data_IF_954816238199
#
_entry.id   IF_954816238199
#
_cell.length_a   1.000
_cell.length_b   1.000
_cell.length_c   1.000
_cell.angle_alpha   90.00
_cell.angle_beta   90.00
_cell.angle_gamma   90.00
#
_symmetry.space_group_name_H-M   'P 1'
#
loop_
_entity.id
_entity.type
_entity.pdbx_description
1 polymer ?
#
# COMPACT_ATOMS: atom_id res chain seq x y z
N UNK A 1 -96.04 -29.49 4.74
CA UNK A 1 -94.65 -29.28 3.68
C UNK A 1 -93.41 -29.32 4.36
N UNK A 2 -92.50 -30.72 4.48
CA UNK A 2 -90.93 -29.62 4.54
C UNK A 2 -89.88 -30.93 4.00
N UNK A 3 -89.30 -30.60 2.86
CA UNK A 3 -88.10 -31.92 2.23
C UNK A 3 -87.21 -31.92 3.63
N UNK A 4 -86.59 -32.85 3.78
CA UNK A 4 -85.78 -33.05 4.60
C UNK A 4 -84.53 -33.75 3.20
N UNK A 5 -83.50 -33.19 2.63
CA UNK A 5 -82.86 -32.99 2.02
C UNK A 5 -81.39 -34.25 2.91
N UNK A 6 -81.56 -35.66 2.20
CA UNK A 6 -80.53 -36.38 2.78
C UNK A 6 -79.18 -35.64 1.78
N UNK A 7 -78.57 -35.14 2.92
CA UNK A 7 -76.88 -34.94 2.06
C UNK A 7 -76.11 -36.48 1.96
N UNK A 8 -75.70 -36.44 0.93
CA UNK A 8 -74.93 -37.79 0.67
C UNK A 8 -73.51 -37.26 0.71
N UNK A 9 -73.17 -38.64 1.46
CA UNK A 9 -72.37 -38.52 2.40
C UNK A 9 -71.14 -39.07 1.15
N UNK A 10 -70.10 -37.61 0.54
CA UNK A 10 -69.39 -38.10 -0.34
C UNK A 10 -67.75 -38.63 0.42
N UNK A 11 -67.46 -40.12 0.44
CA UNK A 11 -66.38 -40.67 1.28
C UNK A 11 -65.27 -40.14 0.15
N UNK A 12 -64.32 -38.97 1.01
CA UNK A 12 -62.97 -38.55 0.37
C UNK A 12 -62.10 -39.69 -0.63
N UNK A 13 -62.37 -39.68 -1.37
CA UNK A 13 -60.93 -40.75 -2.20
C UNK A 13 -59.78 -39.88 -2.21
N UNK A 14 -58.83 -40.16 -1.39
CA UNK A 14 -57.75 -39.50 -1.18
C UNK A 14 -56.97 -39.44 -2.48
N UNK A 15 -57.29 -37.93 -2.52
CA UNK A 15 -56.15 -37.67 -4.12
C UNK A 15 -55.25 -37.86 -3.93
N UNK A 16 -54.74 -39.05 -4.15
CA UNK A 16 -52.76 -38.87 -4.02
C UNK A 16 -52.28 -37.83 -5.30
N UNK A 17 -52.73 -37.75 -6.10
CA UNK A 17 -52.22 -37.04 -7.37
C UNK A 17 -52.02 -35.68 -6.50
N UNK A 18 -52.47 -34.80 -5.19
CA UNK A 18 -52.78 -34.01 -5.10
C UNK A 18 -51.52 -33.61 -3.91
N UNK A 19 -51.41 -34.78 -3.33
CA UNK A 19 -50.19 -34.84 -2.38
C UNK A 19 -48.56 -34.92 -3.22
N UNK A 20 -48.83 -35.78 -4.30
CA UNK A 20 -47.57 -35.94 -4.90
C UNK A 20 -47.14 -34.84 -5.73
N UNK A 21 -48.18 -34.06 -6.43
CA UNK A 21 -47.82 -32.18 -6.65
C UNK A 21 -47.28 -31.67 -5.82
N UNK A 22 -48.03 -31.71 -4.42
CA UNK A 22 -47.34 -30.64 -3.15
C UNK A 22 -45.82 -31.48 -2.91
N UNK A 23 -45.57 -32.25 -2.84
CA UNK A 23 -44.23 -33.13 -2.46
C UNK A 23 -43.49 -33.21 -3.55
N UNK A 24 -43.64 -32.72 -5.40
CA UNK A 24 -42.91 -32.63 -6.19
C UNK A 24 -42.28 -31.02 -6.33
N UNK A 25 -43.14 -30.48 -6.10
CA UNK A 25 -43.24 -28.56 -5.87
C UNK A 25 -42.30 -28.85 -4.40
N UNK A 26 -42.49 -28.93 -3.47
CA UNK A 26 -41.73 -28.75 -2.12
C UNK A 26 -40.11 -29.61 -2.49
N UNK A 27 -40.17 -30.90 -3.34
CA UNK A 27 -38.97 -31.52 -3.25
C UNK A 27 -38.04 -30.88 -4.65
N UNK A 28 -38.90 -30.22 -5.57
CA UNK A 28 -38.09 -29.44 -6.46
C UNK A 28 -37.89 -27.83 -5.87
N UNK A 29 -38.53 -26.97 -5.03
CA UNK A 29 -37.64 -26.18 -4.71
C UNK A 29 -36.61 -26.27 -3.30
N UNK A 30 -36.49 -27.55 -2.48
CA UNK A 30 -35.72 -27.56 -2.01
C UNK A 30 -34.37 -28.17 -2.29
N UNK A 31 -34.96 -29.09 -3.46
CA UNK A 31 -33.36 -29.41 -4.05
C UNK A 31 -32.90 -27.92 -4.71
N UNK A 32 -33.74 -26.76 -5.35
CA UNK A 32 -33.08 -25.50 -5.90
C UNK A 32 -32.42 -24.99 -4.89
N UNK A 33 -33.09 -24.85 -3.37
CA UNK A 33 -32.43 -24.26 -2.01
C UNK A 33 -31.10 -24.70 -2.04
N UNK A 34 -30.83 -26.38 -1.68
CA UNK A 34 -29.74 -27.27 -2.23
C UNK A 34 -28.58 -26.47 -2.52
N UNK A 35 -29.17 -26.55 -4.36
CA UNK A 35 -27.95 -26.53 -4.89
C UNK A 35 -27.33 -24.82 -5.16
N UNK A 36 -28.17 -23.41 -4.65
CA UNK A 36 -28.37 -22.59 -4.75
C UNK A 36 -27.09 -21.98 -3.72
N UNK A 37 -27.63 -22.44 -2.30
CA UNK A 37 -26.96 -22.59 -1.16
C UNK A 37 -25.67 -23.23 -1.13
N UNK A 38 -25.86 -24.31 -1.70
CA UNK A 38 -24.32 -24.92 -2.18
C UNK A 38 -23.31 -24.59 -2.63
N UNK A 39 -23.77 -23.76 -4.11
CA UNK A 39 -23.17 -22.63 -5.28
C UNK A 39 -22.42 -21.60 -4.18
N UNK A 40 -23.67 -20.53 -3.39
CA UNK A 40 -22.91 -19.39 -2.60
C UNK A 40 -22.07 -20.40 -1.18
N UNK A 41 -21.82 -21.58 -0.90
CA UNK A 41 -21.17 -22.23 -0.20
C UNK A 41 -19.92 -22.40 -1.17
N UNK A 42 -19.82 -22.84 -1.98
CA UNK A 42 -18.58 -22.97 -2.96
C UNK A 42 -17.93 -21.99 -3.65
N UNK A 43 -18.50 -20.73 -3.68
CA UNK A 43 -18.27 -19.08 -3.93
C UNK A 43 -17.83 -19.00 -2.63
N UNK A 44 -18.16 -19.02 -1.28
CA UNK A 44 -17.56 -18.69 -0.29
C UNK A 44 -16.52 -19.48 0.34
N UNK A 45 -16.15 -20.76 -0.13
CA UNK A 45 -15.29 -21.14 0.62
C UNK A 45 -13.61 -20.81 -0.15
N UNK A 46 -13.49 -19.86 -0.76
CA UNK A 46 -12.92 -19.11 -1.18
C UNK A 46 -12.75 -17.83 -0.37
N UNK A 47 -13.29 -17.98 0.94
CA UNK A 47 -13.10 -16.81 2.62
C UNK A 47 -12.77 -18.18 3.40
N UNK A 48 -10.92 -18.16 2.95
CA UNK A 48 -10.22 -17.90 4.58
C UNK A 48 -11.27 -16.78 5.33
N UNK A 49 -11.62 -16.53 6.22
CA UNK A 49 -11.97 -15.82 7.23
C UNK A 49 -11.20 -14.94 7.34
N UNK A 50 -11.08 -14.10 6.61
CA UNK A 50 -9.61 -13.07 6.37
C UNK A 50 -9.88 -11.84 7.55
N UNK A 51 -9.17 -12.69 8.94
CA UNK A 51 -9.38 -11.63 10.56
C UNK A 51 -8.60 -10.33 10.02
N UNK A 52 -9.17 -9.21 9.92
CA UNK A 52 -9.05 -8.22 9.47
C UNK A 52 -7.47 -8.40 10.38
N UNK A 53 -6.58 -8.23 10.40
CA UNK A 53 -5.37 -8.12 11.33
C UNK A 53 -5.67 -6.92 12.59
N UNK A 54 -5.38 -7.10 13.34
CA UNK A 54 -5.28 -5.90 14.62
C UNK A 54 -4.19 -5.04 14.05
N UNK A 55 -4.71 -4.09 13.44
CA UNK A 55 -3.68 -2.97 13.25
C UNK A 55 -3.04 -2.23 14.70
N UNK A 56 -2.09 -1.91 14.90
CA UNK A 56 -1.62 -1.04 15.64
C UNK A 56 -0.68 -0.21 15.18
N UNK A 57 -0.60 0.95 16.01
CA UNK A 57 0.40 1.85 15.64
C UNK A 57 1.17 2.11 16.69
N UNK A 58 2.65 1.95 15.47
CA UNK A 58 3.90 1.92 16.48
C UNK A 58 4.72 3.20 15.97
N UNK A 59 5.41 3.45 17.04
CA UNK A 59 6.90 4.32 17.23
C UNK A 59 8.22 3.83 16.37
N UNK A 60 8.14 2.40 15.98
CA UNK A 60 8.84 2.14 14.84
C UNK A 60 9.30 2.91 13.96
N UNK A 61 10.62 2.97 13.35
CA UNK A 61 10.87 3.23 11.78
C UNK A 61 10.75 2.32 10.93
N UNK A 62 9.62 2.98 9.86
CA UNK A 62 9.62 1.43 9.10
C UNK A 62 10.71 1.55 8.10
N UNK A 63 11.15 0.41 7.53
CA UNK A 63 12.22 -0.29 6.42
C UNK A 63 11.24 -0.52 5.19
N UNK A 64 11.61 -0.08 4.35
CA UNK A 64 10.15 -0.63 2.91
C UNK A 64 11.13 -1.28 2.05
N UNK A 65 10.13 -2.65 1.63
CA UNK A 65 10.27 -3.78 0.25
C UNK A 65 8.88 -3.15 -0.28
N UNK A 66 9.15 -3.59 -1.34
CA UNK A 66 8.14 -3.79 -2.70
C UNK A 66 7.85 -5.36 -2.54
N UNK A 67 6.97 -6.06 -3.00
CA UNK A 67 6.70 -7.27 -3.43
C UNK A 67 6.28 -7.09 -4.44
N UNK A 68 7.01 -7.32 -6.42
CA UNK A 68 6.28 -7.13 -7.77
C UNK A 68 7.17 -8.19 -7.95
N UNK A 69 6.08 -8.98 -8.97
CA UNK A 69 6.55 -9.98 -9.74
C UNK A 69 6.94 -10.94 -8.86
N UNK A 70 6.50 -11.46 -7.82
CA UNK A 70 6.87 -12.32 -6.90
C UNK A 70 8.25 -12.12 -6.54
N UNK A 71 8.87 -11.08 -6.18
CA UNK A 71 10.21 -10.76 -6.17
C UNK A 71 10.41 -9.69 -4.91
N UNK A 72 10.85 -9.70 -4.13
CA UNK A 72 11.57 -8.81 -2.91
C UNK A 72 12.10 -7.96 -3.28
N UNK A 73 11.92 -6.51 -3.25
CA UNK A 73 13.36 -5.35 -3.59
C UNK A 73 13.30 -4.60 -2.57
N UNK A 74 14.38 -4.02 -2.23
CA UNK A 74 14.49 -3.41 -0.72
C UNK A 74 14.31 -2.03 -1.11
N UNK A 75 13.76 -1.03 -0.46
CA UNK A 75 13.49 0.48 -0.69
C UNK A 75 14.15 1.39 0.52
N UNK A 76 15.47 1.22 0.10
CA UNK A 76 16.19 1.90 0.58
C UNK A 76 16.37 3.43 1.12
N UNK A 77 15.12 3.67 1.88
CA UNK A 77 14.87 5.15 2.09
C UNK A 77 15.73 5.78 2.87
N UNK A 78 16.29 5.52 3.68
CA UNK A 78 17.35 5.90 4.60
C UNK A 78 18.08 6.14 3.96
N UNK A 79 19.37 5.71 3.03
CA UNK A 79 19.73 6.41 2.09
C UNK A 79 19.50 7.87 1.06
N UNK A 80 18.24 7.59 0.83
CA UNK A 80 17.79 8.33 0.05
C UNK A 80 17.58 9.35 0.78
N UNK A 81 16.92 9.49 2.04
CA UNK A 81 16.59 10.75 3.41
C UNK A 81 18.20 11.52 3.74
N UNK A 82 19.67 10.58 3.73
CA UNK A 82 20.28 11.23 4.05
C UNK A 82 20.74 12.31 3.08
N UNK A 83 20.73 11.60 1.75
CA UNK A 83 21.20 12.39 0.35
C UNK A 83 20.44 13.86 0.41
N UNK A 84 19.03 13.67 0.49
CA UNK A 84 18.16 15.33 1.03
C UNK A 84 18.51 15.90 2.19
N UNK A 85 19.13 15.30 2.85
CA UNK A 85 19.38 16.29 4.28
C UNK A 85 21.07 16.89 3.73
N UNK A 86 21.54 15.97 3.00
CA UNK A 86 22.78 16.30 2.35
C UNK A 86 22.47 17.70 1.52
N UNK A 87 21.76 17.41 0.40
CA UNK A 87 21.49 18.27 -0.24
C UNK A 87 20.92 19.87 0.35
N UNK A 88 19.64 19.61 1.26
CA UNK A 88 19.25 20.69 2.21
C UNK A 88 20.09 21.43 3.18
N UNK A 89 21.25 21.15 3.63
CA UNK A 89 22.43 21.82 4.37
C UNK A 89 23.23 22.58 3.27
N UNK A 90 23.01 21.97 1.92
CA UNK A 90 23.82 22.85 0.93
C UNK A 90 23.07 23.49 0.09
N UNK A 91 22.18 23.76 0.57
CA UNK A 91 21.53 25.16 0.02
C UNK A 91 21.86 26.60 0.13
N UNK A 92 22.45 27.53 -0.61
CA UNK A 92 22.23 28.93 -0.44
C UNK A 92 21.16 29.32 0.65
N UNK A 93 21.60 30.29 1.14
CA UNK A 93 20.99 31.24 2.19
C UNK A 93 20.76 32.53 1.33
N UNK A 94 19.35 32.29 1.13
CA UNK A 94 18.96 33.41 0.26
C UNK A 94 18.30 34.65 1.05
N UNK A 95 19.02 35.47 1.47
CA UNK A 95 18.85 36.99 2.53
C UNK A 95 18.05 37.52 1.44
N UNK A 96 16.78 38.29 2.21
CA UNK A 96 15.84 38.96 1.61
C UNK A 96 16.60 40.33 2.10
N UNK A 97 17.07 41.61 0.97
CA UNK A 97 16.45 42.81 1.35
C UNK A 97 15.84 43.78 2.16
N UNK A 98 16.30 44.65 2.72
CA UNK A 98 14.88 45.55 3.76
C UNK A 98 14.99 46.48 2.92
N UNK A 99 14.03 46.86 2.73
CA UNK A 99 13.58 48.20 1.94
C UNK A 99 14.35 49.87 2.40
N UNK A 100 15.12 50.17 1.77
CA UNK A 100 15.43 51.62 2.46
C UNK A 100 14.61 52.90 2.50
N UNK A 101 14.67 53.26 4.10
CA UNK A 101 14.25 54.23 5.06
C UNK A 101 14.09 55.36 4.43
N UNK A 102 14.60 55.92 3.64
CA UNK A 102 14.20 57.54 3.48
C UNK A 102 14.82 57.37 1.57
N UNK A 103 14.55 58.56 1.01
CA UNK A 103 13.96 58.92 -0.69
C UNK A 103 15.35 59.28 -1.33
N UNK A 104 16.77 58.52 -0.65
CA UNK A 104 17.93 58.76 -1.45
C UNK A 104 17.92 57.55 -2.62
N UNK A 105 17.59 58.18 -4.40
CA UNK A 105 17.77 57.36 -4.86
C UNK A 105 18.89 56.46 -4.88
N UNK A 106 20.37 56.62 -4.75
CA UNK A 106 21.76 55.78 -4.61
C UNK A 106 20.62 54.35 -3.67
N UNK A 107 20.22 54.39 -2.65
CA UNK A 107 20.16 53.63 -1.91
C UNK A 107 18.85 52.63 -2.43
N UNK A 108 17.57 53.02 -3.39
CA UNK A 108 17.40 52.22 -4.16
C UNK A 108 17.87 51.30 -5.49
N UNK A 109 18.80 51.85 -6.01
CA UNK A 109 19.69 51.54 -7.24
C UNK A 109 20.20 49.75 -6.36
N UNK A 110 21.11 50.24 -5.16
CA UNK A 110 21.45 49.21 -4.49
C UNK A 110 20.60 48.46 -3.82
N UNK A 111 19.28 48.36 -3.25
CA UNK A 111 18.52 47.65 -2.93
C UNK A 111 17.88 46.57 -4.17
N UNK A 112 17.46 47.94 -5.22
CA UNK A 112 17.60 47.03 -6.41
C UNK A 112 18.38 45.42 -6.90
N UNK A 113 19.41 45.77 -7.25
CA UNK A 113 20.84 45.12 -7.24
C UNK A 113 20.81 43.91 -6.37
N UNK A 114 20.53 44.28 -4.46
CA UNK A 114 20.30 43.06 -3.75
C UNK A 114 18.91 42.31 -4.02
N UNK A 115 17.86 42.96 -4.61
CA UNK A 115 16.85 42.27 -5.04
C UNK A 115 16.83 41.46 -5.96
N UNK A 116 17.44 41.93 -6.41
CA UNK A 116 17.84 40.69 -8.15
C UNK A 116 18.60 39.38 -7.68
N UNK A 117 19.59 39.68 -6.85
CA UNK A 117 20.48 38.88 -6.24
C UNK A 117 19.38 37.46 -5.43
N UNK A 118 18.89 38.54 -4.38
CA UNK A 118 18.02 37.41 -3.81
C UNK A 118 17.08 36.74 -4.86
N UNK A 119 16.63 36.74 -5.60
CA UNK A 119 15.23 36.32 -6.61
C UNK A 119 15.81 35.10 -7.24
N UNK A 120 17.48 35.42 -7.77
CA UNK A 120 18.26 34.26 -8.19
C UNK A 120 18.78 33.28 -7.52
N UNK A 121 18.94 33.56 -6.08
CA UNK A 121 19.14 33.25 -5.06
C UNK A 121 18.04 31.85 -5.03
N UNK A 122 16.79 32.66 -4.99
CA UNK A 122 15.21 31.68 -4.77
C UNK A 122 15.62 30.38 -6.09
N UNK A 123 15.67 30.95 -7.26
CA UNK A 123 15.60 30.29 -8.65
C UNK A 123 16.82 29.06 -8.38
N UNK A 124 17.50 29.76 -7.90
CA UNK A 124 19.09 28.64 -7.96
C UNK A 124 18.62 27.61 -6.54
N UNK A 125 17.82 27.89 -5.81
CA UNK A 125 17.77 27.01 -4.68
C UNK A 125 16.22 25.99 -4.93
N UNK A 126 15.25 26.93 -5.47
CA UNK A 126 14.29 25.76 -5.95
C UNK A 126 14.80 25.23 -7.07
N UNK A 127 15.65 25.33 -8.31
CA UNK A 127 16.06 24.31 -9.16
C UNK A 127 16.76 22.98 -8.36
N UNK A 128 17.32 23.73 -7.68
CA UNK A 128 18.21 22.21 -6.90
C UNK A 128 17.56 21.32 -6.33
N UNK A 129 16.33 22.09 -5.67
CA UNK A 129 15.66 20.80 -4.80
C UNK A 129 14.49 20.37 -5.85
N UNK A 130 14.44 20.76 -7.05
CA UNK A 130 13.39 20.47 -8.37
C UNK A 130 14.10 18.83 -9.13
N UNK A 131 15.26 19.84 -9.30
CA UNK A 131 16.31 18.92 -10.28
C UNK A 131 16.64 17.32 -9.38
N UNK A 132 16.28 17.37 -8.29
CA UNK A 132 16.85 16.24 -7.29
C UNK A 132 16.74 14.99 -7.80
N UNK A 133 17.85 13.91 -8.20
CA UNK A 133 18.14 13.00 -8.91
C UNK A 133 18.99 11.97 -7.98
N UNK A 134 18.60 10.46 -7.50
CA UNK A 134 19.39 9.68 -6.76
C UNK A 134 18.88 8.00 -7.39
N UNK A 135 19.56 7.49 -7.20
CA UNK A 135 19.32 5.56 -7.12
C UNK A 135 19.54 5.43 -5.93
N UNK A 136 19.05 4.31 -5.68
CA UNK A 136 19.36 3.07 -5.01
C UNK A 136 19.65 2.04 -5.90
N UNK A 137 20.06 0.64 -5.17
CA UNK A 137 19.96 -0.77 -5.80
C UNK A 137 18.96 -1.37 -6.99
N UNK A 138 17.68 -0.92 -6.68
CA UNK A 138 16.24 -1.17 -7.52
C UNK A 138 15.89 0.08 -7.98
N UNK A 139 16.13 1.25 -7.96
CA UNK A 139 15.06 2.45 -7.98
C UNK A 139 16.00 3.81 -8.75
N UNK A 140 15.89 4.64 -9.37
CA UNK A 140 15.96 5.79 -9.65
C UNK A 140 14.87 6.15 -8.88
N UNK A 141 15.17 7.36 -8.49
CA UNK A 141 14.74 8.77 -7.59
C UNK A 141 14.73 9.86 -8.23
N UNK A 142 13.60 10.53 -7.91
CA UNK A 142 13.27 11.78 -8.15
C UNK A 142 12.30 12.94 -7.72
N UNK A 143 12.43 14.02 -7.61
CA UNK A 143 11.36 15.11 -6.79
C UNK A 143 10.47 15.29 -7.84
N UNK A 144 9.15 14.98 -7.52
CA UNK A 144 7.64 15.13 -8.33
C UNK A 144 7.51 16.46 -7.38
N UNK A 145 7.25 16.94 -5.89
CA UNK A 145 6.93 17.76 -5.27
C UNK A 145 7.97 18.21 -4.00
N UNK A 146 8.54 19.50 -4.66
CA UNK A 146 9.67 20.05 -3.45
C UNK A 146 8.91 20.27 -2.67
N UNK A 147 7.23 21.02 -2.37
CA UNK A 147 7.10 21.52 -1.11
C UNK A 147 6.95 20.58 0.00
N UNK A 148 5.89 19.04 -0.64
CA UNK A 148 5.99 18.21 0.00
C UNK A 148 7.51 17.20 0.60
N UNK A 149 8.47 17.58 0.42
CA UNK A 149 9.63 16.78 -0.75
C UNK A 149 9.43 14.89 -0.84
N UNK A 150 8.11 15.58 -1.70
CA UNK A 150 7.46 13.87 -2.57
C UNK A 150 8.58 13.49 -3.42
N UNK A 151 9.03 12.21 -3.47
CA UNK A 151 9.74 11.47 -4.15
C UNK A 151 9.39 10.29 -4.80
N UNK A 152 9.43 10.36 -6.25
CA UNK A 152 9.09 9.10 -7.28
C UNK A 152 9.62 7.85 -6.86
N UNK A 153 9.63 6.98 -6.75
CA UNK A 153 10.91 5.63 -6.84
C UNK A 153 10.23 4.34 -8.23
N UNK A 154 11.23 5.19 -9.22
CA UNK A 154 10.72 4.30 -10.67
C UNK A 154 11.77 3.16 -10.55
N UNK A 155 11.38 2.01 -10.62
CA UNK A 155 12.22 0.39 -10.66
C UNK A 155 13.20 1.00 -12.21
N UNK A 156 14.52 0.34 -11.59
CA UNK A 156 15.55 0.22 -12.78
C UNK A 156 15.04 -0.92 -13.52
N UNK A 157 15.35 -1.12 -15.20
CA UNK A 157 15.04 -1.75 -15.64
C UNK A 157 16.28 -2.82 -15.56
N UNK A 158 15.70 -4.64 -15.87
CA UNK A 158 16.78 -5.70 -15.25
C UNK A 158 17.23 -5.72 -14.49
N UNK A 159 16.73 -4.78 -12.82
CA UNK A 159 17.27 -4.96 -11.85
C UNK A 159 15.90 -5.36 -11.15
N UNK A 160 15.74 -6.65 -10.64
CA UNK A 160 14.98 -7.63 -10.22
C UNK A 160 15.46 -8.26 -8.52
N UNK A 161 14.75 -7.99 -7.50
CA UNK A 161 15.20 -8.33 -6.24
C UNK A 161 15.03 -9.90 -6.22
N UNK A 162 14.92 -10.17 -4.94
CA UNK A 162 15.02 -12.03 -4.89
C UNK A 162 13.40 -12.42 -4.76
N UNK A 163 13.08 -13.51 -5.60
CA UNK A 163 12.34 -14.65 -5.70
C UNK A 163 12.25 -15.12 -4.29
N UNK A 164 10.80 -16.50 -4.29
CA UNK A 164 10.75 -16.80 -2.99
C UNK A 164 11.82 -17.99 -2.43
N UNK A 165 11.98 -18.39 -3.92
CA UNK A 165 13.31 -19.46 -3.57
C UNK A 165 14.76 -19.19 -3.04
N UNK A 166 15.06 -17.98 -3.34
CA UNK A 166 15.91 -17.07 -2.95
C UNK A 166 16.27 -16.65 -1.44
N UNK A 167 14.75 -15.91 -1.31
CA UNK A 167 15.00 -15.22 0.32
C UNK A 167 14.74 -16.73 1.26
N UNK A 168 15.07 -18.22 0.85
CA UNK A 168 15.39 -19.79 1.99
C UNK A 168 17.41 -19.82 1.77
N UNK A 169 17.84 -18.98 1.02
CA UNK A 169 19.04 -18.98 1.13
C UNK A 169 19.72 -17.85 1.88
N UNK A 170 20.39 -18.63 3.00
CA UNK A 170 21.33 -18.43 4.44
C UNK A 170 22.16 -16.88 4.29
N UNK A 171 22.09 -16.61 2.91
CA UNK A 171 23.23 -14.88 2.38
C UNK A 171 22.41 -14.33 1.75
N UNK A 172 21.05 -14.73 1.53
CA UNK A 172 19.80 -14.02 0.70
C UNK A 172 20.43 -12.12 0.89
N UNK A 173 20.17 -11.45 -0.33
CA UNK A 173 20.44 -9.82 0.02
C UNK A 173 19.01 -9.65 0.96
N UNK A 174 17.63 -10.20 1.27
CA UNK A 174 16.75 -9.71 2.15
C UNK A 174 17.18 -10.42 3.29
N UNK A 175 18.54 -11.31 3.66
CA UNK A 175 18.75 -11.95 5.26
C UNK A 175 19.90 -10.92 5.43
N UNK A 176 20.45 -10.98 4.28
CA UNK A 176 21.75 -9.57 4.79
C UNK A 176 21.11 -7.87 4.87
N UNK A 177 19.76 -7.72 4.63
CA UNK A 177 19.59 -6.36 4.88
C UNK A 177 18.65 -6.84 6.59
N UNK A 178 17.90 -7.77 6.54
CA UNK A 178 17.61 -7.57 8.35
C UNK A 178 18.86 -8.22 9.24
N UNK A 179 19.45 -8.33 9.05
CA UNK A 179 20.94 -8.45 9.39
C UNK A 179 21.28 -7.02 9.94
N UNK A 180 21.35 -6.07 9.10
CA UNK A 180 21.42 -4.98 9.56
C UNK A 180 20.40 -3.72 10.16
N UNK A 181 19.49 -4.50 10.29
CA UNK A 181 18.53 -4.05 11.01
C UNK A 181 17.90 -4.56 12.59
N UNK A 182 17.46 -3.50 13.17
CA UNK A 182 17.21 -3.53 14.79
C UNK A 182 16.02 -4.01 14.76
N UNK A 183 15.23 -5.07 15.28
CA UNK A 183 13.73 -5.43 15.15
C UNK A 183 13.00 -4.60 16.56
N UNK A 184 14.00 -4.15 17.62
CA UNK A 184 13.52 -3.33 18.38
C UNK A 184 12.89 -1.55 17.87
N UNK A 185 13.60 -1.28 16.84
CA UNK A 185 13.77 0.25 16.83
C UNK A 185 13.05 0.45 15.28
N UNK A 186 13.40 -1.06 14.26
CA UNK A 186 12.81 -0.78 13.01
C UNK A 186 11.50 -1.76 13.38
N UNK A 187 10.37 -1.61 11.92
CA UNK A 187 9.24 -2.53 11.62
C UNK A 187 9.49 -2.54 10.02
N UNK A 188 9.48 -4.03 9.35
CA UNK A 188 8.74 -4.06 8.06
C UNK A 188 7.95 -3.18 7.44
N UNK A 189 8.09 -2.45 6.47
CA UNK A 189 6.43 -2.07 5.46
C UNK A 189 6.79 -2.81 4.38
N UNK A 190 5.60 -3.36 3.98
CA UNK A 190 5.80 -4.41 2.55
C UNK A 190 4.56 -3.53 1.63
N UNK A 191 4.81 -3.30 0.76
CA UNK A 191 4.43 -2.58 -0.82
C UNK A 191 4.22 -3.93 -1.52
N UNK A 192 2.96 -4.27 -1.46
CA UNK A 192 1.99 -6.06 -2.10
C UNK A 192 1.76 -5.73 -3.10
N UNK A 193 2.11 -6.00 -4.34
CA UNK A 193 1.38 -6.08 -5.58
C UNK A 193 0.69 -7.44 -5.91
N UNK A 194 -0.37 -7.43 -6.54
CA UNK A 194 -1.45 -8.22 -6.85
C UNK A 194 -0.95 -9.74 -6.72
N UNK A 195 0.20 -9.75 -7.64
CA UNK A 195 0.89 -11.18 -7.95
C UNK A 195 1.53 -11.53 -7.09
N UNK A 196 1.83 -10.93 -5.94
CA UNK A 196 3.31 -10.93 -5.10
C UNK A 196 3.25 -11.96 -3.46
N UNK A 197 1.78 -12.51 -3.21
CA UNK A 197 1.60 -12.60 -2.27
C UNK A 197 2.22 -13.98 -1.25
N UNK A 198 2.66 -15.35 -2.51
CA UNK A 198 3.34 -16.05 -2.20
C UNK A 198 5.12 -15.73 -1.96
N UNK A 199 5.14 -14.82 -2.15
CA UNK A 199 6.36 -14.56 -1.74
C UNK A 199 6.04 -13.36 -0.34
N UNK A 200 4.99 -12.54 -0.92
CA UNK A 200 5.16 -11.62 0.79
C UNK A 200 4.98 -12.89 1.89
N UNK A 201 4.36 -13.78 1.91
CA UNK A 201 3.76 -14.70 3.09
C UNK A 201 5.12 -15.24 3.69
N UNK A 202 6.04 -15.67 2.32
CA UNK A 202 7.40 -16.17 2.74
C UNK A 202 8.04 -15.26 3.71
N UNK A 203 8.26 -13.61 3.15
CA UNK A 203 9.43 -12.56 3.54
C UNK A 203 8.54 -12.35 5.41
N UNK A 204 7.31 -12.45 5.16
CA UNK A 204 6.68 -12.03 6.41
C UNK A 204 7.05 -13.09 7.25
N UNK A 205 7.11 -14.39 6.83
CA UNK A 205 7.50 -15.49 8.14
C UNK A 205 8.85 -15.36 8.29
N UNK A 206 9.32 -15.07 7.83
CA UNK A 206 11.01 -14.94 7.67
C UNK A 206 11.49 -13.62 9.03
N UNK A 207 10.78 -12.53 8.32
CA UNK A 207 10.65 -11.56 9.17
C UNK A 207 10.52 -11.71 10.88
N UNK A 208 9.19 -12.42 11.12
CA UNK A 208 9.01 -12.64 12.16
C UNK A 208 9.68 -13.85 13.45
N UNK A 209 9.99 -14.45 12.48
CA UNK A 209 10.96 -15.65 12.82
C UNK A 209 12.00 -14.67 13.82
N UNK A 210 12.26 -13.34 13.16
CA UNK A 210 13.68 -12.15 13.05
C UNK A 210 13.16 -11.67 14.47
N UNK A 211 11.90 -11.75 14.89
CA UNK A 211 11.70 -10.91 15.67
C UNK A 211 10.98 -9.30 15.08
N UNK A 212 10.81 -8.97 14.31
CA UNK A 212 10.47 -7.69 13.77
C UNK A 212 8.48 -7.55 13.53
N UNK A 213 8.19 -6.48 13.32
CA UNK A 213 7.17 -6.39 13.51
C UNK A 213 6.90 -6.02 12.16
N UNK A 214 5.93 -6.46 11.15
CA UNK A 214 5.20 -6.34 9.71
C UNK A 214 4.02 -5.68 9.77
N UNK A 215 4.49 -4.67 8.88
CA UNK A 215 2.98 -3.77 8.16
C UNK A 215 2.79 -4.09 6.82
N UNK A 216 2.09 -4.19 5.85
CA UNK A 216 1.66 -4.45 4.80
C UNK A 216 0.42 -3.15 4.02
N UNK A 217 0.88 -3.13 3.01
CA UNK A 217 -0.32 -2.01 1.98
C UNK A 217 -0.35 -2.80 0.42
N UNK A 218 -1.22 -3.00 0.41
CA UNK A 218 -1.95 -3.71 -0.86
C UNK A 218 -1.65 -2.51 -1.87
N UNK A 219 -0.95 -2.54 -3.27
CA UNK A 219 -0.83 -1.38 -4.72
C UNK A 219 -1.08 -2.21 -6.01
N UNK A 220 -1.67 -1.40 -6.94
CA UNK A 220 -1.85 -2.20 -8.11
C UNK A 220 -0.99 -1.89 -9.01
N UNK A 221 -0.32 -2.58 -9.85
CA UNK A 221 0.39 -3.23 -10.81
C UNK A 221 1.34 -1.72 -11.01
N UNK A 222 0.25 -0.71 -11.94
CA UNK A 222 1.04 0.42 -12.36
C UNK A 222 1.41 1.49 -11.52
N UNK A 223 0.47 1.51 -9.83
CA UNK A 223 0.76 2.84 -8.94
C UNK A 223 2.12 2.93 -8.89
N UNK A 224 2.73 4.23 -9.40
CA UNK A 224 3.86 4.47 -8.55
C UNK A 224 4.20 4.47 -6.98
N UNK A 225 5.78 4.09 -7.14
CA UNK A 225 5.84 4.30 -5.47
C UNK A 225 6.18 6.20 -5.27
N UNK A 226 5.36 6.87 -4.14
CA UNK A 226 6.02 7.95 -3.83
C UNK A 226 5.94 8.29 -2.48
N UNK A 227 6.78 8.60 -1.40
CA UNK A 227 7.23 8.80 -0.78
C UNK A 227 7.73 10.40 -0.21
N UNK A 228 6.72 11.01 0.99
CA UNK A 228 6.84 12.31 0.74
C UNK A 228 7.24 12.67 2.46
N UNK A 229 7.36 14.32 3.17
CA UNK A 229 7.94 14.91 4.43
C UNK A 229 6.73 14.57 5.03
N UNK A 230 5.76 13.95 4.86
CA UNK A 230 4.80 13.38 6.31
C UNK A 230 5.14 12.11 6.70
N UNK A 231 6.03 10.92 6.17
CA UNK A 231 5.84 10.09 6.46
C UNK A 231 5.12 9.03 5.93
N UNK A 232 5.34 7.96 5.39
CA UNK A 232 3.91 7.04 5.46
C UNK A 232 4.75 5.92 6.95
N UNK A 233 3.47 5.87 7.60
CA UNK A 233 3.33 4.81 8.45
C UNK A 233 2.06 3.86 8.22
N UNK A 234 3.11 2.80 7.60
CA UNK A 234 2.07 1.55 7.43
C UNK A 234 1.44 1.01 8.57
N UNK A 235 0.66 0.76 9.08
CA UNK A 235 -0.05 0.21 10.61
C UNK A 235 0.98 -1.49 10.42
N UNK A 236 0.73 -1.74 11.49
CA UNK A 236 1.47 -2.83 11.67
C UNK A 236 1.07 -3.82 12.42
N UNK A 237 1.36 -5.35 12.09
CA UNK A 237 0.39 -6.60 12.74
C UNK A 237 1.61 -7.39 13.30
#
# INVERSE_FOLDING_TARGET
>A
MRRRTRRRIARPSLNYDSFLDTLTNTLGVLMFICLFTSLIASQSNSNAVVRTPLVSDTKKTPRFFEIRDNNVTYIDDEKIGKEIEQLTVNLPACNRPNLPTNSNPSLYQNYAEQFSYYRDCLRSRASRLVNFQSRTEYYNVSMVNASTFSLLYEPIDGKVGESKEELTIENSEFNQILAKLDPTKDYLAFIVRPNSFATFREAREQAWTKGFNVGWEPHKIETPIIFGSGGRAIGVQ
#
